data_IF_741683165335
#
_entry.id   IF_741683165335
#
_cell.length_a   1.000
_cell.length_b   1.000
_cell.length_c   1.000
_cell.angle_alpha   90.00
_cell.angle_beta   90.00
_cell.angle_gamma   90.00
#
_symmetry.space_group_name_H-M   'P 1'
#
loop_
_entity.id
_entity.type
_entity.pdbx_description
1 polymer ?
#
# COMPACT_ATOMS: atom_id res chain seq x y z
N UNK A 1 -1.30 -8.59 14.68
CA UNK A 1 -1.25 -8.30 13.42
C UNK A 1 -2.62 -9.31 12.75
N UNK A 2 -2.88 -8.88 11.88
CA UNK A 2 -3.81 -9.73 10.78
C UNK A 2 -3.75 -9.84 9.36
N UNK A 3 -4.72 -10.25 8.35
CA UNK A 3 -4.89 -10.29 6.96
C UNK A 3 -3.83 -12.45 6.25
N UNK A 4 -4.17 -12.91 7.22
CA UNK A 4 -3.58 -14.22 7.32
C UNK A 4 -3.96 -14.91 6.18
N UNK A 5 -5.30 -14.54 5.26
CA UNK A 5 -5.41 -15.10 4.22
C UNK A 5 -4.49 -14.84 3.02
N UNK A 6 -3.69 -14.51 3.25
CA UNK A 6 -2.84 -13.77 1.95
C UNK A 6 -1.98 -14.34 2.12
N UNK A 7 -1.21 -16.07 1.04
CA UNK A 7 -0.05 -16.24 1.61
C UNK A 7 1.24 -15.27 1.26
N UNK A 8 2.32 -14.77 2.10
CA UNK A 8 3.19 -13.87 2.40
C UNK A 8 4.56 -14.79 2.69
N UNK A 9 5.05 -14.56 1.92
CA UNK A 9 6.67 -15.33 2.25
C UNK A 9 7.97 -14.88 1.57
N UNK A 10 9.10 -15.15 2.36
CA UNK A 10 10.21 -14.60 1.68
C UNK A 10 10.60 -15.60 0.12
N UNK A 11 11.02 -14.24 -0.59
CA UNK A 11 11.78 -15.01 -1.96
C UNK A 11 13.22 -15.16 -1.66
N UNK A 12 13.69 -16.07 -1.74
CA UNK A 12 15.30 -15.99 -1.63
C UNK A 12 15.79 -16.11 -2.97
N UNK A 13 16.61 -15.52 -3.55
CA UNK A 13 17.52 -15.69 -5.03
C UNK A 13 18.45 -15.92 -4.60
N UNK A 14 19.23 -17.28 -4.02
CA UNK A 14 20.58 -17.98 -4.10
C UNK A 14 21.11 -18.96 -5.24
N UNK A 15 22.08 -18.39 -5.70
CA UNK A 15 22.48 -19.08 -6.59
C UNK A 15 21.97 -19.62 -7.84
N UNK A 16 20.38 -18.62 -8.17
CA UNK A 16 19.49 -18.75 -8.98
C UNK A 16 20.08 -18.16 -10.49
N UNK A 17 19.92 -19.44 -11.31
CA UNK A 17 20.58 -18.98 -12.69
C UNK A 17 19.27 -18.81 -13.58
N UNK A 18 19.30 -17.10 -14.31
CA UNK A 18 18.28 -16.85 -14.78
C UNK A 18 18.58 -17.48 -16.15
N UNK A 19 17.80 -17.57 -17.26
CA UNK A 19 18.19 -17.71 -18.96
C UNK A 19 18.50 -16.59 -19.67
N UNK A 20 19.15 -15.69 -20.34
CA UNK A 20 19.06 -14.63 -21.13
C UNK A 20 17.51 -13.94 -21.40
N UNK A 21 16.85 -15.27 -22.00
CA UNK A 21 15.52 -15.23 -22.34
C UNK A 21 14.80 -15.06 -21.36
N UNK A 22 14.61 -14.95 -20.20
CA UNK A 22 13.78 -14.63 -19.22
C UNK A 22 14.21 -13.03 -18.49
N UNK A 23 14.94 -12.20 -20.01
CA UNK A 23 14.95 -10.71 -19.14
C UNK A 23 13.48 -10.08 -19.74
N UNK A 24 13.46 -8.95 -18.95
CA UNK A 24 12.54 -8.04 -19.26
C UNK A 24 12.91 -6.49 -19.91
N UNK A 25 12.97 -6.14 -21.36
CA UNK A 25 13.39 -5.46 -21.47
C UNK A 25 14.96 -5.18 -21.85
N UNK A 26 15.81 -3.59 -21.86
CA UNK A 26 17.07 -3.86 -21.87
C UNK A 26 17.43 -3.71 -20.02
N UNK A 27 19.09 -3.86 -20.05
CA UNK A 27 19.64 -3.34 -18.99
C UNK A 27 19.69 -2.13 -18.48
N UNK A 28 19.42 -1.98 -17.42
CA UNK A 28 19.06 -0.46 -16.93
C UNK A 28 17.47 -0.47 -17.23
N UNK A 29 16.20 -1.03 -18.08
CA UNK A 29 15.53 -0.83 -18.27
C UNK A 29 14.08 -0.95 -17.09
N UNK A 30 14.62 -1.55 -16.25
CA UNK A 30 13.68 -1.95 -14.33
C UNK A 30 12.63 -0.89 -14.42
N UNK A 31 13.28 0.28 -14.42
CA UNK A 31 13.01 1.76 -13.53
C UNK A 31 11.50 2.39 -14.45
N UNK A 32 12.23 2.62 -16.02
CA UNK A 32 11.10 2.80 -16.88
C UNK A 32 10.30 1.42 -17.39
N UNK A 33 10.04 0.78 -17.09
CA UNK A 33 8.97 -0.59 -17.29
C UNK A 33 8.13 -0.12 -16.35
N UNK A 34 8.87 -0.39 -14.62
CA UNK A 34 7.77 -0.20 -13.96
C UNK A 34 6.66 1.47 -13.43
N UNK A 35 7.66 2.17 -13.90
CA UNK A 35 6.99 3.47 -14.57
C UNK A 35 5.85 3.57 -15.36
N UNK A 36 6.11 3.24 -17.01
CA UNK A 36 5.22 3.20 -17.69
C UNK A 36 4.06 2.51 -17.67
N UNK A 37 3.95 1.28 -16.74
CA UNK A 37 2.64 0.98 -16.30
C UNK A 37 2.02 1.49 -15.10
N UNK A 38 2.24 2.62 -14.90
CA UNK A 38 1.55 3.52 -14.03
C UNK A 38 1.48 4.86 -14.73
N UNK A 39 2.40 5.07 -15.74
CA UNK A 39 2.30 6.69 -16.72
C UNK A 39 1.05 6.30 -17.67
N UNK A 40 -0.41 6.38 -17.31
CA UNK A 40 -0.93 6.00 -18.72
C UNK A 40 -1.86 7.22 -19.20
N UNK A 41 -1.24 8.44 -18.49
CA UNK A 41 -1.45 9.37 -19.46
C UNK A 41 -1.68 11.04 -18.94
N UNK A 42 -1.89 10.93 -17.53
CA UNK A 42 -2.72 12.09 -16.30
C UNK A 42 -1.59 12.31 -15.18
N UNK A 43 -0.76 13.52 -15.91
CA UNK A 43 0.21 14.23 -14.86
C UNK A 43 -0.28 14.27 -13.45
N UNK A 44 -1.66 14.38 -13.39
CA UNK A 44 -1.95 14.46 -11.54
C UNK A 44 -2.19 13.40 -11.28
N UNK A 45 -2.51 12.07 -12.11
CA UNK A 45 -3.04 10.52 -11.16
C UNK A 45 -1.83 10.28 -10.32
N UNK A 46 -0.76 10.04 -10.61
CA UNK A 46 0.13 9.81 -9.12
C UNK A 46 -0.20 10.75 -7.70
N UNK A 47 -0.42 12.49 -8.06
CA UNK A 47 -0.83 12.84 -6.79
C UNK A 47 -2.66 12.43 -6.47
N UNK A 48 -3.29 12.51 -7.32
CA UNK A 48 -4.95 12.11 -6.95
C UNK A 48 -4.48 10.69 -6.62
N UNK A 49 -4.27 9.22 -6.69
CA UNK A 49 -3.92 8.51 -6.04
C UNK A 49 -3.17 8.61 -4.80
N UNK A 50 -2.37 9.19 -4.53
CA UNK A 50 -1.39 9.01 -3.39
C UNK A 50 -2.64 10.02 -1.92
N UNK A 51 -3.31 10.57 -2.39
CA UNK A 51 -4.18 11.43 -1.67
C UNK A 51 -5.30 10.44 -1.54
N UNK A 52 -5.93 9.58 -2.48
CA UNK A 52 -7.05 8.86 -2.18
C UNK A 52 -6.57 7.60 -1.39
N UNK A 53 -5.51 7.13 -1.69
CA UNK A 53 -5.02 5.72 -0.99
C UNK A 53 -4.60 6.55 0.52
N UNK A 54 -3.90 7.40 0.77
CA UNK A 54 -3.49 8.02 2.01
C UNK A 54 -4.68 8.17 3.04
N UNK A 55 -5.77 8.83 2.21
CA UNK A 55 -7.31 9.18 2.81
C UNK A 55 -8.08 7.83 3.47
N UNK A 56 -8.03 7.31 2.61
CA UNK A 56 -9.16 5.88 2.28
C UNK A 56 -8.18 4.99 3.27
N UNK A 57 -7.29 4.85 3.62
CA UNK A 57 -6.17 4.15 4.47
C UNK A 57 -6.33 4.09 6.47
N UNK A 58 -6.25 5.36 5.98
CA UNK A 58 -6.09 6.08 7.42
C UNK A 58 -7.56 6.55 8.37
N UNK A 59 -8.91 6.88 7.42
CA UNK A 59 -9.96 6.87 7.41
C UNK A 59 -10.86 5.07 7.59
N UNK A 60 -10.30 4.28 7.08
CA UNK A 60 -10.75 2.89 6.99
C UNK A 60 -10.38 2.13 8.54
N UNK A 61 -9.21 2.31 8.78
CA UNK A 61 -8.48 2.15 10.20
C UNK A 61 -9.33 2.66 11.19
N UNK A 62 -9.77 4.05 10.96
CA UNK A 62 -9.98 4.85 12.50
C UNK A 62 -11.64 4.39 12.54
N UNK A 63 -12.59 3.92 11.46
CA UNK A 63 -13.56 3.59 11.96
C UNK A 63 -14.01 2.60 12.23
N UNK A 64 -12.22 1.13 12.09
CA UNK A 64 -12.79 -0.12 12.60
C UNK A 64 -12.09 0.15 13.99
N UNK A 65 -11.56 0.89 14.48
CA UNK A 65 -10.61 1.31 15.94
C UNK A 65 -11.55 2.38 16.54
N UNK A 66 -12.57 2.86 16.51
CA UNK A 66 -13.73 3.03 16.77
C UNK A 66 -15.04 2.27 16.64
N UNK A 67 -14.87 1.83 15.81
CA UNK A 67 -16.01 -0.06 15.84
C UNK A 67 -15.52 -0.65 17.34
N UNK A 68 -14.16 -1.01 17.39
CA UNK A 68 -13.81 -1.90 18.05
C UNK A 68 -14.13 -1.51 19.67
N UNK A 69 -13.49 0.07 20.13
CA UNK A 69 -14.48 0.31 21.05
C UNK A 69 -15.24 0.65 21.63
N UNK A 70 -16.58 0.40 20.53
CA UNK A 70 -17.67 0.53 21.11
C UNK A 70 -18.12 -0.76 21.58
N UNK A 71 -17.30 -1.79 20.95
CA UNK A 71 -17.42 -2.95 21.54
C UNK A 71 -17.38 -3.24 22.91
N UNK A 72 -16.19 -2.90 23.19
CA UNK A 72 -16.10 -2.32 24.47
C UNK A 72 -15.20 -3.93 24.28
N UNK A 73 -14.63 -4.61 25.81
CA UNK A 73 -14.35 -6.21 25.49
C UNK A 73 -14.21 -7.29 25.09
N UNK A 74 -15.98 -7.35 24.29
CA UNK A 74 -16.54 -8.18 23.64
C UNK A 74 -15.74 -8.18 22.04
N UNK A 75 -15.28 -6.64 21.63
CA UNK A 75 -14.67 -6.13 20.36
C UNK A 75 -13.36 -7.21 20.12
N UNK A 76 -12.67 -7.91 21.49
CA UNK A 76 -11.33 -9.00 21.52
C UNK A 76 -11.67 -10.49 20.98
N UNK A 77 -13.42 -10.55 21.21
CA UNK A 77 -13.72 -11.78 21.09
C UNK A 77 -13.80 -12.30 19.88
N UNK A 78 -13.21 -13.17 19.16
CA UNK A 78 -12.87 -13.86 17.95
C UNK A 78 -14.50 -13.62 17.19
N UNK A 79 -15.93 -14.33 18.52
CA UNK A 79 -16.66 -14.15 17.79
C UNK A 79 -18.05 -13.00 17.08
N UNK A 80 -17.64 -12.08 17.54
CA UNK A 80 -17.83 -10.46 16.97
C UNK A 80 -16.93 -10.49 15.97
N UNK A 81 -15.61 -10.87 15.32
CA UNK A 81 -14.91 -10.40 14.23
C UNK A 81 -14.56 -8.64 14.20
N UNK A 82 -14.65 -8.00 15.04
CA UNK A 82 -14.45 -6.66 14.79
C UNK A 82 -12.70 -6.56 15.25
N UNK A 83 -12.42 -7.32 16.11
CA UNK A 83 -10.77 -7.59 16.84
C UNK A 83 -10.12 -7.88 14.98
N UNK A 84 -10.73 -9.03 14.40
CA UNK A 84 -10.09 -9.21 12.91
C UNK A 84 -9.61 -8.38 11.85
N UNK A 85 -11.16 -6.71 12.25
CA UNK A 85 -11.43 -5.76 10.83
C UNK A 85 -9.62 -5.58 11.53
N UNK A 86 -9.92 -4.67 12.23
CA UNK A 86 -8.83 -3.57 12.85
C UNK A 86 -7.59 -4.34 12.25
N UNK A 87 -7.11 -5.79 13.02
CA UNK A 87 -6.01 -6.07 12.67
C UNK A 87 -5.74 -6.30 10.97
N UNK A 88 -6.43 -6.46 10.22
CA UNK A 88 -6.67 -6.92 9.02
C UNK A 88 -5.89 -5.18 8.30
N UNK A 89 -6.85 -4.49 8.80
CA UNK A 89 -6.70 -3.21 7.93
C UNK A 89 -5.41 -2.40 8.34
N UNK A 90 -4.73 -2.47 9.58
CA UNK A 90 -3.66 -2.07 9.91
C UNK A 90 -1.92 -1.90 8.53
N UNK A 91 -2.08 -2.65 7.77
CA UNK A 91 -1.10 -3.36 7.00
C UNK A 91 -1.37 -2.00 5.74
N UNK A 92 -2.76 -1.59 5.28
CA UNK A 92 -2.98 -0.82 4.19
C UNK A 92 -2.12 0.08 4.95
N UNK A 93 -1.78 1.08 6.01
CA UNK A 93 -1.14 1.94 6.15
C UNK A 93 0.51 2.08 5.30
N UNK A 94 0.75 0.72 5.32
CA UNK A 94 2.34 0.24 4.76
C UNK A 94 2.81 -0.48 3.36
N UNK A 95 1.40 -1.01 3.40
CA UNK A 95 1.52 -1.28 1.39
C UNK A 95 1.18 -0.17 0.70
N UNK A 96 1.76 -0.29 -0.68
CA UNK A 96 2.06 0.30 -2.03
C UNK A 96 2.39 1.47 -1.47
N UNK A 97 3.30 1.52 -0.96
CA UNK A 97 3.95 3.04 -0.04
C UNK A 97 2.89 3.34 1.10
N UNK A 98 3.96 4.29 2.17
CA UNK A 98 3.73 4.24 3.52
C UNK A 98 2.66 5.39 3.51
N UNK A 99 1.62 5.78 4.31
CA UNK A 99 1.18 7.07 4.26
C UNK A 99 1.98 8.40 4.34
N UNK A 100 3.23 8.16 5.05
CA UNK A 100 3.69 9.01 5.10
C UNK A 100 5.12 9.06 3.65
N UNK A 101 4.96 8.49 2.70
CA UNK A 101 5.08 8.87 1.39
C UNK A 101 4.38 9.43 0.71
N UNK A 102 3.35 9.06 0.53
CA UNK A 102 1.73 10.04 -0.22
C UNK A 102 1.89 10.83 0.56
N UNK A 103 1.85 11.21 1.71
CA UNK A 103 2.43 12.99 2.14
C UNK A 103 2.70 13.57 1.28
N UNK A 104 4.28 12.83 1.42
CA UNK A 104 5.53 13.54 0.77
C UNK A 104 4.82 13.57 -0.87
N UNK A 105 4.64 12.72 -1.50
CA UNK A 105 4.37 12.77 -3.45
C UNK A 105 3.20 13.79 -3.28
N UNK A 106 1.92 13.80 -2.19
CA UNK A 106 1.61 15.54 -2.26
C UNK A 106 2.03 16.67 -2.46
N UNK A 107 2.71 16.52 -1.29
CA UNK A 107 3.35 18.15 -1.28
C UNK A 107 4.19 18.04 -2.16
N UNK A 108 4.69 17.51 -2.78
CA UNK A 108 5.91 17.91 -4.22
C UNK A 108 4.68 18.32 -4.98
N UNK A 109 3.67 17.52 -5.36
CA UNK A 109 2.47 17.58 -5.93
C UNK A 109 1.90 19.80 -5.65
N UNK A 110 1.61 19.73 -4.93
CA UNK A 110 1.38 21.18 -4.32
C UNK A 110 2.93 21.92 -4.32
N UNK A 111 3.67 21.86 -3.83
CA UNK A 111 4.78 22.79 -3.47
C UNK A 111 5.24 22.96 -5.46
N UNK A 112 5.97 21.97 -5.81
CA UNK A 112 5.84 21.89 -7.75
C UNK A 112 5.28 22.97 -8.44
N UNK A 113 3.92 22.60 -8.25
CA UNK A 113 3.12 23.73 -8.77
C UNK A 113 3.28 24.75 -8.73
N UNK A 114 4.04 25.31 -7.21
CA UNK A 114 4.02 26.89 -7.07
C UNK A 114 5.21 27.29 -7.22
N UNK A 115 6.35 27.00 -8.20
CA UNK A 115 7.48 27.53 -8.63
C UNK A 115 7.55 27.98 -10.20
#
# INVERSE_FOLDING_TARGET
>A
MGWNAQPTGQVVFDGARIPAAGRLGQEGDGFRIAMSALDGGDETATQLCAMAKGFATDAGFDVANRALQLHGGHGYLSEYGVGKIVRDLRVHQILEGTNEIMRVIVSRGVLGAAS
#
